data_IF_245817835864
#
_entry.id   IF_245817835864
#
_cell.length_a   1.000
_cell.length_b   1.000
_cell.length_c   1.000
_cell.angle_alpha   90.00
_cell.angle_beta   90.00
_cell.angle_gamma   90.00
#
_symmetry.space_group_name_H-M   'P 1'
#
loop_
_entity.id
_entity.type
_entity.pdbx_description
1 polymer ?
#
# COMPACT_ATOMS: atom_id res chain seq x y z
N UNK A 1 25.25 2.00 -19.97
CA UNK A 1 24.57 1.16 -19.02
C UNK A 1 23.26 2.14 -18.46
N UNK A 2 22.03 1.39 -19.19
CA UNK A 2 21.07 2.24 -18.87
C UNK A 2 19.48 0.52 -19.70
N UNK A 3 19.69 -0.58 -19.01
CA UNK A 3 18.86 -1.40 -19.51
C UNK A 3 17.28 -1.04 -19.15
N UNK A 4 16.74 -0.27 -19.53
CA UNK A 4 15.06 -0.12 -19.48
C UNK A 4 14.81 -0.68 -21.13
N UNK A 5 14.76 -1.56 -20.96
CA UNK A 5 13.93 -2.57 -22.22
C UNK A 5 12.68 -1.82 -22.27
N UNK A 6 12.46 -0.78 -23.58
CA UNK A 6 11.67 -0.15 -23.98
C UNK A 6 11.13 -1.09 -25.53
N UNK A 7 10.46 -1.51 -24.99
CA UNK A 7 9.60 -2.22 -26.44
C UNK A 7 8.38 -1.12 -26.90
N UNK A 8 8.85 -0.81 -27.92
CA UNK A 8 7.79 0.70 -28.28
C UNK A 8 6.26 -0.18 -28.26
N UNK A 9 5.24 0.48 -27.18
CA UNK A 9 3.88 0.31 -26.92
C UNK A 9 3.56 0.68 -28.15
N UNK A 10 2.63 -0.58 -28.86
CA UNK A 10 2.00 -0.16 -30.09
C UNK A 10 0.90 0.55 -29.94
N UNK A 11 0.23 0.96 -31.11
CA UNK A 11 -1.06 2.16 -31.06
C UNK A 11 -1.90 1.69 -30.12
N UNK A 12 -2.10 0.63 -30.32
CA UNK A 12 -3.19 -0.21 -29.95
C UNK A 12 -3.33 -0.24 -28.39
N UNK A 13 -2.09 -0.99 -27.96
CA UNK A 13 -1.44 -0.92 -26.64
C UNK A 13 -1.74 0.32 -25.56
N UNK A 14 -1.25 1.61 -26.44
CA UNK A 14 -1.63 2.74 -25.28
C UNK A 14 -3.33 3.04 -25.94
N UNK A 15 -3.90 2.85 -26.84
CA UNK A 15 -5.40 3.08 -26.90
C UNK A 15 -6.35 2.18 -25.56
N UNK A 16 -5.87 1.08 -25.65
CA UNK A 16 -6.16 0.00 -24.93
C UNK A 16 -5.59 0.43 -23.22
N UNK A 17 -4.52 0.74 -22.90
CA UNK A 17 -4.29 1.57 -21.24
C UNK A 17 -4.89 2.69 -21.55
N UNK A 18 -4.93 3.72 -22.37
CA UNK A 18 -5.91 4.83 -21.79
C UNK A 18 -7.53 4.43 -21.77
N UNK A 19 -7.80 3.22 -22.40
CA UNK A 19 -9.36 2.82 -22.12
C UNK A 19 -9.65 2.42 -20.52
N UNK A 20 -8.46 1.63 -20.36
CA UNK A 20 -8.35 0.85 -18.57
C UNK A 20 -8.52 1.67 -17.83
N UNK A 21 -8.00 3.06 -18.15
CA UNK A 21 -7.51 3.75 -16.78
C UNK A 21 -8.49 4.86 -17.18
N UNK A 22 -9.52 5.10 -18.15
CA UNK A 22 -10.66 5.82 -17.89
C UNK A 22 -11.70 4.93 -16.93
N UNK A 23 -11.47 3.58 -17.34
CA UNK A 23 -13.01 3.04 -16.27
C UNK A 23 -12.36 2.81 -14.74
N UNK A 24 -11.08 2.69 -14.74
CA UNK A 24 -10.26 2.97 -13.36
C UNK A 24 -10.43 4.38 -13.03
N UNK A 25 -10.38 5.32 -12.96
CA UNK A 25 -11.03 6.91 -12.90
C UNK A 25 -12.20 6.54 -12.46
N UNK A 26 -12.96 6.43 -13.45
CA UNK A 26 -14.20 6.26 -13.29
C UNK A 26 -14.97 5.92 -11.83
N UNK A 27 -14.29 4.73 -11.75
CA UNK A 27 -15.14 4.14 -10.05
C UNK A 27 -14.60 4.84 -8.89
N UNK A 28 -15.28 5.47 -8.62
CA UNK A 28 -15.41 6.64 -7.19
C UNK A 28 -15.41 5.74 -5.78
N UNK A 29 -15.34 4.60 -5.80
CA UNK A 29 -15.61 3.71 -4.77
C UNK A 29 -14.22 2.81 -4.62
N UNK A 30 -13.31 3.01 -5.39
CA UNK A 30 -12.52 2.12 -5.04
C UNK A 30 -11.63 2.46 -3.93
N UNK A 31 -11.08 1.92 -2.82
CA UNK A 31 -9.71 2.08 -2.01
C UNK A 31 -8.70 2.05 -2.57
N UNK A 32 -8.52 1.59 -3.75
CA UNK A 32 -7.31 1.45 -4.44
C UNK A 32 -6.26 2.55 -5.28
N UNK A 33 -7.64 3.83 -5.35
CA UNK A 33 -6.86 4.63 -6.31
C UNK A 33 -5.81 5.20 -5.24
N UNK A 34 -5.82 5.22 -4.10
CA UNK A 34 -5.31 5.42 -3.29
C UNK A 34 -3.49 5.37 -3.26
N UNK A 35 -3.67 4.24 -3.50
CA UNK A 35 -2.69 3.18 -3.36
C UNK A 35 -1.98 3.39 -5.34
N UNK A 36 -2.76 3.02 -6.03
CA UNK A 36 -2.43 3.01 -7.95
C UNK A 36 -3.17 3.66 -8.35
N UNK A 37 -3.00 5.37 -8.22
CA UNK A 37 -3.72 6.24 -9.18
C UNK A 37 -3.76 5.47 -11.05
N UNK A 38 -2.43 5.19 -11.42
CA UNK A 38 -2.39 5.08 -12.46
C UNK A 38 -1.53 3.61 -13.06
N UNK A 39 -2.60 2.94 -13.88
CA UNK A 39 -2.44 1.63 -13.74
C UNK A 39 -0.87 0.72 -14.48
N UNK A 40 -0.61 1.96 -15.40
CA UNK A 40 0.82 1.55 -16.01
C UNK A 40 1.96 2.02 -15.15
N UNK A 41 1.84 1.96 -13.86
CA UNK A 41 2.86 1.83 -13.14
C UNK A 41 3.21 1.10 -12.50
N UNK A 42 4.56 0.73 -12.46
CA UNK A 42 5.04 -0.70 -11.61
C UNK A 42 4.93 -0.64 -10.40
N UNK A 43 4.03 -0.67 -9.44
CA UNK A 43 4.31 -0.77 -7.89
C UNK A 43 5.02 -1.79 -7.40
N UNK A 44 6.23 -1.74 -7.58
CA UNK A 44 6.80 -2.86 -7.36
C UNK A 44 6.70 -4.41 -7.74
N UNK A 45 6.76 -4.65 -8.84
CA UNK A 45 7.71 -5.72 -9.28
C UNK A 45 9.31 -5.56 -9.07
N UNK A 46 9.50 -5.29 -8.43
CA UNK A 46 11.01 -5.09 -7.57
C UNK A 46 11.31 -5.77 -6.57
N UNK A 47 12.06 -7.16 -7.21
CA UNK A 47 11.91 -8.41 -6.47
C UNK A 47 13.46 -7.85 -5.77
N UNK A 48 13.24 -7.36 -4.27
CA UNK A 48 14.13 -7.09 -3.34
C UNK A 48 14.93 -8.10 -2.63
N UNK A 49 14.75 -9.14 -2.97
CA UNK A 49 15.04 -10.48 -2.57
C UNK A 49 14.32 -10.49 -1.35
N UNK A 50 12.65 -10.24 -1.27
CA UNK A 50 12.14 -10.05 -0.26
C UNK A 50 11.19 -11.83 -0.15
N UNK A 51 11.32 -12.51 0.59
CA UNK A 51 10.47 -13.93 0.89
C UNK A 51 8.86 -13.85 0.63
N UNK A 52 8.17 -14.58 0.01
CA UNK A 52 6.89 -15.08 -0.33
C UNK A 52 5.82 -14.18 1.03
N UNK A 53 6.71 -14.42 2.08
CA UNK A 53 6.09 -13.62 3.60
C UNK A 53 5.43 -12.06 3.31
N UNK A 54 6.93 -11.53 2.64
CA UNK A 54 6.70 -9.88 2.28
C UNK A 54 5.83 -9.94 1.44
N UNK A 55 6.17 -10.31 0.41
CA UNK A 55 5.38 -9.78 -0.71
C UNK A 55 3.72 -10.16 -0.62
N UNK A 56 3.31 -11.02 0.20
CA UNK A 56 2.00 -11.22 0.66
C UNK A 56 1.69 -9.53 1.68
N UNK A 57 2.51 -9.70 3.05
CA UNK A 57 2.15 -8.45 3.31
C UNK A 57 1.88 -7.01 2.90
N UNK A 58 2.69 -6.74 1.37
CA UNK A 58 2.58 -5.46 0.73
C UNK A 58 1.36 -5.81 -0.14
N UNK A 59 1.00 -6.50 -0.91
CA UNK A 59 -0.41 -7.06 -1.03
C UNK A 59 -1.32 -6.35 0.00
N UNK A 60 -1.50 -7.53 0.98
CA UNK A 60 -2.42 -6.91 2.33
C UNK A 60 -2.61 -5.69 2.33
N UNK A 61 -1.82 -4.86 2.68
CA UNK A 61 -0.88 -3.60 3.16
C UNK A 61 -1.64 -2.92 1.85
N UNK A 62 -1.47 -2.92 0.60
CA UNK A 62 -2.52 -1.96 -0.18
C UNK A 62 -3.82 -2.03 -0.71
N UNK A 63 -4.40 -3.42 -0.44
CA UNK A 63 -5.93 -4.02 -0.18
C UNK A 63 -6.75 -3.27 1.12
N UNK A 64 -5.99 -3.62 1.92
CA UNK A 64 -6.34 -3.02 3.07
C UNK A 64 -6.78 -4.19 4.00
N UNK A 65 -6.59 -5.98 3.87
CA UNK A 65 -7.39 -7.05 4.32
C UNK A 65 -6.17 -7.29 4.65
N UNK A 66 -5.95 -6.41 6.51
CA UNK A 66 -5.39 -7.21 7.03
C UNK A 66 -6.06 -7.40 8.62
N UNK A 67 -5.43 -8.51 9.44
CA UNK A 67 -5.94 -9.20 10.56
C UNK A 67 -6.42 -7.64 11.45
N UNK A 68 -5.97 -6.70 11.53
CA UNK A 68 -6.12 -5.69 11.93
C UNK A 68 -7.02 -4.81 11.84
N UNK A 69 -7.48 -4.63 10.99
CA UNK A 69 -8.25 -3.26 10.00
C UNK A 69 -9.10 -4.25 9.42
N UNK A 70 -9.08 -5.70 9.33
CA UNK A 70 -10.80 -6.19 8.65
C UNK A 70 -11.16 -7.60 10.17
N UNK A 71 -10.70 -7.71 10.83
CA UNK A 71 -10.80 -9.22 12.05
C UNK A 71 -12.44 -8.91 11.89
N UNK A 72 -12.68 -7.76 12.32
CA UNK A 72 -13.86 -7.61 13.02
C UNK A 72 -15.06 -7.84 12.07
N UNK A 73 -15.09 -7.43 11.00
CA UNK A 73 -16.23 -7.94 9.91
C UNK A 73 -16.33 -9.21 9.64
N UNK A 74 -15.19 -10.19 10.38
CA UNK A 74 -15.37 -11.87 10.48
C UNK A 74 -15.77 -11.90 11.92
N UNK A 75 -15.44 -11.54 12.77
CA UNK A 75 -16.28 -11.76 14.01
C UNK A 75 -17.67 -11.02 14.45
N UNK A 76 -18.21 -10.31 13.45
CA UNK A 76 -18.95 -9.49 14.08
C UNK A 76 -19.00 -8.53 14.99
N UNK A 77 -17.63 -7.75 15.34
CA UNK A 77 -17.36 -6.82 16.37
C UNK A 77 -17.19 -5.03 15.76
N UNK A 78 -17.54 -4.90 17.19
CA UNK A 78 -17.30 -3.10 16.75
C UNK A 78 -15.53 -3.03 15.78
N UNK A 79 -15.77 -2.05 14.72
CA UNK A 79 -14.46 -1.42 14.07
C UNK A 79 -13.39 -1.28 15.07
N UNK A 80 -12.18 -1.99 14.87
CA UNK A 80 -10.77 -1.40 15.57
C UNK A 80 -11.08 0.67 15.48
N UNK A 81 -10.32 0.57 16.66
CA UNK A 81 -10.38 1.82 16.97
C UNK A 81 -8.92 2.46 17.73
N UNK A 82 -8.23 3.84 17.14
CA UNK A 82 -7.46 4.36 18.04
C UNK A 82 -7.69 5.43 18.92
N UNK A 83 -7.40 4.38 19.95
CA UNK A 83 -6.95 5.34 21.36
C UNK A 83 -6.68 6.51 21.78
N UNK A 84 -5.39 6.67 21.49
CA UNK A 84 -4.77 7.83 21.03
C UNK A 84 -5.11 9.15 20.13
N UNK A 85 -5.65 8.71 19.21
CA UNK A 85 -5.74 9.38 18.06
C UNK A 85 -7.27 9.71 18.20
N UNK A 86 -8.52 9.49 18.71
CA UNK A 86 -9.73 9.19 18.50
C UNK A 86 -10.33 8.87 16.90
N UNK A 87 -9.54 8.07 16.49
CA UNK A 87 -9.60 7.90 15.05
C UNK A 87 -9.91 5.92 14.40
N UNK A 88 -10.38 5.74 13.39
CA UNK A 88 -10.99 4.63 12.95
C UNK A 88 -9.14 4.24 12.85
N UNK A 89 -9.49 2.41 13.13
CA UNK A 89 -7.87 2.07 13.10
C UNK A 89 -7.72 1.21 11.54
N UNK A 90 -7.40 1.70 10.50
CA UNK A 90 -7.16 1.56 9.40
C UNK A 90 -5.67 1.45 8.64
N UNK A 91 -5.54 0.76 7.73
CA UNK A 91 -4.01 0.77 7.14
C UNK A 91 -3.26 2.27 7.02
N UNK A 92 -4.03 2.67 6.32
CA UNK A 92 -3.96 4.24 6.33
C UNK A 92 -3.46 5.19 7.89
N UNK A 93 -4.12 4.61 8.48
CA UNK A 93 -3.95 5.44 9.73
C UNK A 93 -2.32 4.66 10.20
N UNK A 94 -2.16 3.29 10.16
CA UNK A 94 -0.88 2.72 10.97
C UNK A 94 0.14 3.61 10.06
N UNK A 95 0.03 3.14 8.62
CA UNK A 95 1.11 3.64 7.95
C UNK A 95 1.48 5.23 7.33
N UNK A 96 0.61 6.02 7.72
CA UNK A 96 0.68 7.53 7.48
C UNK A 96 0.01 8.80 8.53
N UNK A 97 -1.10 8.26 9.25
CA UNK A 97 -1.79 9.34 9.71
C UNK A 97 -1.35 9.45 11.56
N UNK A 98 -1.07 8.73 11.84
CA UNK A 98 -1.11 8.05 13.59
C UNK A 98 0.23 8.65 14.06
N UNK A 99 -0.43 9.92 14.47
CA UNK A 99 0.58 10.25 15.07
C UNK A 99 1.55 9.51 16.32
N UNK A 100 0.72 8.72 16.73
CA UNK A 100 1.68 7.87 17.96
C UNK A 100 2.84 6.90 17.51
N UNK A 101 2.84 6.48 16.23
CA UNK A 101 3.78 6.40 15.27
C UNK A 101 4.58 6.68 14.57
N UNK A 102 4.66 8.00 15.07
CA UNK A 102 5.05 9.19 13.70
C UNK A 102 6.18 8.98 14.36
N UNK A 103 7.21 8.81 15.19
CA UNK A 103 8.96 8.38 15.80
C UNK A 103 9.44 7.33 15.23
N UNK A 104 8.34 6.24 15.34
CA UNK A 104 8.82 4.92 14.68
C UNK A 104 8.53 5.02 13.26
N UNK A 105 7.87 6.02 12.37
CA UNK A 105 7.31 5.95 10.94
C UNK A 105 8.75 6.93 10.26
N UNK A 106 9.32 7.55 10.99
CA UNK A 106 10.23 8.53 10.58
C UNK A 106 11.76 7.92 10.76
N UNK A 107 12.27 7.06 11.35
CA UNK A 107 13.05 6.08 11.27
C UNK A 107 13.00 5.37 9.74
N UNK A 108 11.88 4.87 9.35
CA UNK A 108 11.81 4.03 8.43
C UNK A 108 11.40 4.97 7.10
N UNK A 109 10.98 5.76 6.94
CA UNK A 109 10.51 6.67 5.39
C UNK A 109 9.52 7.70 6.26
N UNK A 110 9.77 8.99 5.29
CA UNK A 110 8.79 10.20 5.61
C UNK A 110 7.91 10.64 4.42
N UNK A 111 6.97 9.95 4.42
CA UNK A 111 6.18 10.42 3.05
C UNK A 111 4.40 10.51 3.14
N UNK A 112 3.90 11.04 3.01
CA UNK A 112 2.62 11.74 3.62
C UNK A 112 1.34 10.94 2.69
N UNK A 113 1.43 10.18 2.07
CA UNK A 113 0.09 9.61 1.40
C UNK A 113 0.79 8.17 0.52
N UNK A 114 -0.20 7.16 0.79
CA UNK A 114 -0.16 5.98 0.47
C UNK A 114 0.43 5.74 -1.19
N UNK A 115 0.69 6.15 -1.76
CA UNK A 115 0.47 6.23 -3.23
C UNK A 115 2.30 6.36 -3.23
N UNK A 116 3.23 7.35 -2.77
CA UNK A 116 4.39 7.47 -2.54
C UNK A 116 5.44 6.70 -1.51
N UNK A 117 4.19 5.91 -0.50
CA UNK A 117 4.63 5.01 0.30
C UNK A 117 4.72 3.76 -0.36
N UNK A 118 4.02 3.54 -1.28
CA UNK A 118 3.74 2.32 -2.39
C UNK A 118 5.08 2.61 -3.54
N UNK A 119 5.33 3.51 -3.99
CA UNK A 119 6.15 3.88 -5.17
C UNK A 119 7.78 4.32 -4.83
N UNK A 120 8.00 4.95 -3.76
CA UNK A 120 9.35 5.25 -3.43
C UNK A 120 9.73 4.62 -2.65
N UNK A 121 9.08 4.06 -1.10
CA UNK A 121 9.45 3.31 -0.38
C UNK A 121 10.05 1.71 -0.38
N UNK A 122 11.27 1.44 -0.19
CA UNK A 122 11.56 -0.02 -0.47
C UNK A 122 10.62 -1.05 0.12
N UNK A 123 9.49 -2.09 0.03
CA UNK A 123 9.00 -2.94 1.25
C UNK A 123 9.67 -3.62 2.77
N UNK A 124 10.95 -3.78 2.67
CA UNK A 124 11.66 -4.04 3.72
C UNK A 124 11.91 -2.69 4.47
N UNK A 125 12.09 -1.19 4.35
CA UNK A 125 11.22 -0.58 5.24
C UNK A 125 10.57 -0.47 5.87
N UNK A 126 9.23 -0.77 5.02
CA UNK A 126 7.83 -0.79 5.66
C UNK A 126 7.64 -2.14 6.27
N UNK A 127 8.53 -2.99 5.63
CA UNK A 127 8.02 -4.13 6.69
C UNK A 127 8.91 -3.80 7.84
N UNK A 128 10.66 -3.09 8.06
CA UNK A 128 11.04 -3.00 9.38
C UNK A 128 9.97 -2.36 10.30
N UNK A 129 9.02 -1.32 9.81
CA UNK A 129 8.20 -0.46 10.76
C UNK A 129 7.36 -1.20 11.26
N UNK A 130 7.01 -2.20 10.72
CA UNK A 130 5.35 -2.80 10.97
C UNK A 130 6.18 -4.01 11.88
N UNK A 131 7.10 -4.47 11.94
CA UNK A 131 7.79 -5.19 13.14
C UNK A 131 8.57 -4.53 14.19
N UNK A 132 9.20 -2.88 14.41
CA UNK A 132 9.39 -2.44 15.22
C UNK A 132 7.81 -1.72 16.32
N UNK A 133 6.86 -2.11 15.58
CA UNK A 133 5.40 -1.87 15.99
C UNK A 133 4.80 -2.90 16.39
N UNK A 134 5.74 -4.22 15.94
CA UNK A 134 5.09 -5.69 16.80
C UNK A 134 3.85 -5.99 15.95
N UNK A 135 3.71 -5.59 14.66
CA UNK A 135 1.88 -5.52 14.24
C UNK A 135 2.09 -6.44 12.69
N UNK A 136 3.49 -6.54 12.65
CA UNK A 136 3.78 -7.48 11.58
C UNK A 136 3.19 -8.49 10.56
N UNK A 137 3.18 -9.59 12.07
CA UNK A 137 2.30 -10.63 11.75
C UNK A 137 1.02 -10.89 11.85
N UNK A 138 0.19 -9.47 12.02
CA UNK A 138 -1.26 -9.74 11.80
C UNK A 138 -1.57 -8.50 10.27
N UNK A 139 -0.88 -8.51 9.54
CA UNK A 139 -0.18 -8.07 8.35
C UNK A 139 -0.67 -9.51 7.63
#
# INVERSE_FOLDING_TARGET
MDKFTGRPTTFIECYINSVWQKNWDAEGANKLHEVLPNLGEDLHRRGDGGGRKQETAMCRLRVGHTWLTQSYLLKNEEQPFCYACDSLYTVRHILIECPDFQDTRRKYFNVTDMYRLFREVNPSRIAGYLKDLGVYGKI
#
